data_IF_750775862858
#
_entry.id   IF_750775862858
#
_cell.length_a   1.000
_cell.length_b   1.000
_cell.length_c   1.000
_cell.angle_alpha   90.00
_cell.angle_beta   90.00
_cell.angle_gamma   90.00
#
_symmetry.space_group_name_H-M   'P 1'
#
loop_
_entity.id
_entity.type
_entity.pdbx_description
1 polymer ?
#
# COMPACT_ATOMS: atom_id res chain seq x y z
N UNK A 1 -2.48 -9.61 4.69
CA UNK A 1 -1.18 -9.55 4.22
C UNK A 1 -1.25 -9.35 2.38
N UNK A 2 -0.33 -9.08 2.10
CA UNK A 2 -0.19 -8.69 0.71
C UNK A 2 1.75 -8.74 0.50
N UNK A 3 2.01 -8.78 -0.68
CA UNK A 3 3.02 -8.95 -1.33
C UNK A 3 3.68 -7.46 -2.11
N UNK A 4 4.57 -7.17 -1.54
CA UNK A 4 4.85 -5.55 -2.12
C UNK A 4 5.70 -5.33 -3.49
N UNK A 5 5.37 -4.98 -4.13
CA UNK A 5 5.57 -4.92 -5.54
C UNK A 5 7.18 -3.98 -5.75
N UNK A 6 7.45 -3.28 -5.43
CA UNK A 6 8.33 -2.63 -5.29
C UNK A 6 8.95 -1.67 -4.25
N UNK A 7 10.40 -1.25 -3.93
CA UNK A 7 10.45 -0.70 -2.49
C UNK A 7 10.08 0.31 -1.79
N UNK A 8 9.76 0.22 -0.61
CA UNK A 8 9.28 1.48 0.14
C UNK A 8 9.91 2.00 0.91
N UNK A 9 10.47 3.52 0.74
CA UNK A 9 11.42 3.55 2.06
C UNK A 9 10.31 3.96 3.40
N UNK A 10 11.51 3.60 4.49
CA UNK A 10 10.94 3.17 5.91
C UNK A 10 11.00 4.67 6.24
N UNK A 11 10.26 4.98 7.21
CA UNK A 11 9.83 5.50 8.11
C UNK A 11 10.14 7.54 8.16
N UNK A 12 10.85 8.11 8.12
CA UNK A 12 10.64 9.17 8.97
C UNK A 12 10.74 9.90 10.24
N UNK A 13 10.07 11.04 10.73
CA UNK A 13 9.88 11.48 12.24
C UNK A 13 8.86 10.99 12.77
N UNK A 14 7.71 10.28 11.40
CA UNK A 14 6.34 10.47 11.81
C UNK A 14 5.69 9.09 11.22
N UNK A 15 4.77 8.45 11.85
CA UNK A 15 4.39 7.63 10.95
C UNK A 15 3.39 7.81 9.63
N UNK A 16 3.40 7.52 8.55
CA UNK A 16 3.01 7.55 7.03
C UNK A 16 2.03 6.44 7.27
N UNK A 17 1.25 6.46 6.35
CA UNK A 17 0.12 5.89 5.35
C UNK A 17 0.56 5.90 3.59
N UNK A 18 0.76 5.05 3.56
CA UNK A 18 1.03 5.18 1.63
C UNK A 18 0.04 4.63 0.85
N UNK A 19 -1.22 5.42 0.19
CA UNK A 19 -2.07 5.29 -0.71
C UNK A 19 -1.40 3.89 -1.23
N UNK A 20 -2.22 2.64 -1.43
CA UNK A 20 -2.03 1.56 -2.05
C UNK A 20 -3.26 0.47 -3.40
N UNK A 21 -2.67 0.64 -4.10
CA UNK A 21 -3.90 -0.33 -4.55
C UNK A 21 -3.94 -2.16 -4.73
N UNK A 22 -4.30 -2.69 -4.64
CA UNK A 22 -4.73 -4.14 -4.70
C UNK A 22 -4.61 -4.67 -6.06
N UNK A 23 -3.98 -5.94 -5.78
CA UNK A 23 -4.23 -6.92 -7.19
C UNK A 23 -4.11 -8.42 -6.83
N UNK A 24 -5.03 -8.83 -7.46
CA UNK A 24 -5.36 -10.50 -6.90
C UNK A 24 -4.35 -11.27 -7.91
N UNK A 25 -3.31 -11.90 -7.43
CA UNK A 25 -2.71 -12.54 -8.56
C UNK A 25 -2.64 -14.36 -7.34
N UNK A 26 -2.53 -15.59 -8.37
CA UNK A 26 -2.37 -16.70 -7.87
C UNK A 26 -3.42 -16.83 -6.25
N UNK A 27 -3.82 -16.25 -6.06
CA UNK A 27 -4.62 -16.51 -4.38
C UNK A 27 -3.99 -15.69 -3.85
N UNK A 28 -2.87 -14.62 -4.04
CA UNK A 28 -2.38 -13.86 -3.23
C UNK A 28 -2.28 -12.33 -3.32
N UNK A 29 -2.47 -11.19 -2.56
CA UNK A 29 -2.42 -10.04 -2.79
C UNK A 29 -1.38 -8.92 -3.49
N UNK A 30 -0.83 -8.86 -4.46
CA UNK A 30 -0.03 -7.27 -4.72
C UNK A 30 -0.31 -6.30 -4.26
N UNK A 31 0.68 -5.62 -3.36
CA UNK A 31 0.65 -4.53 -3.09
C UNK A 31 1.37 -3.07 -3.69
N UNK A 32 0.90 -2.48 -4.22
CA UNK A 32 1.33 -1.69 -5.05
C UNK A 32 1.27 0.14 -4.94
N UNK A 33 2.55 0.41 -4.10
CA UNK A 33 2.35 1.78 -3.61
C UNK A 33 1.90 2.62 -4.69
N UNK A 34 1.18 3.46 -4.38
CA UNK A 34 1.29 4.79 -5.42
C UNK A 34 2.81 6.15 -5.48
N UNK A 35 3.34 5.62 -6.59
CA UNK A 35 4.25 6.44 -6.87
C UNK A 35 4.71 8.23 -6.00
N UNK A 36 2.97 8.54 -5.87
CA UNK A 36 2.85 10.08 -5.76
C UNK A 36 2.26 10.29 -4.21
N UNK A 37 2.76 10.32 -2.99
CA UNK A 37 2.45 10.39 -1.98
C UNK A 37 2.47 11.62 -1.31
N UNK A 38 2.23 12.98 -1.92
CA UNK A 38 2.66 14.43 -1.67
C UNK A 38 0.59 14.52 -1.07
N UNK A 39 0.94 15.19 -0.35
CA UNK A 39 -0.99 15.11 0.46
C UNK A 39 -1.57 16.67 -0.19
N UNK A 40 -1.01 17.24 -1.29
CA UNK A 40 -1.33 18.12 -2.24
C UNK A 40 -2.06 17.80 -3.66
N UNK A 41 -1.75 16.59 -3.82
CA UNK A 41 -2.18 15.42 -4.91
C UNK A 41 -3.13 14.72 -4.75
N UNK A 42 -4.12 14.49 -5.44
CA UNK A 42 -5.52 14.06 -4.87
C UNK A 42 -5.23 12.97 -6.19
N UNK A 43 -4.29 12.78 -7.10
CA UNK A 43 -4.09 11.89 -8.07
C UNK A 43 -3.77 10.13 -7.11
N UNK A 44 -2.65 10.39 -6.62
CA UNK A 44 -2.32 9.01 -5.32
C UNK A 44 -3.70 8.49 -5.38
N UNK A 45 -5.14 8.76 -4.62
CA UNK A 45 -6.19 8.16 -4.44
C UNK A 45 -6.65 7.29 -5.59
N UNK A 46 -5.97 7.98 -6.82
CA UNK A 46 -6.71 7.26 -8.03
C UNK A 46 -6.88 5.69 -8.15
N UNK A 47 -7.64 4.74 -7.99
CA UNK A 47 -7.62 3.40 -7.84
C UNK A 47 -6.85 2.58 -6.30
N UNK A 48 -6.44 3.87 -5.53
CA UNK A 48 -6.25 3.03 -4.20
C UNK A 48 -7.69 2.27 -3.12
N UNK A 49 -7.58 1.42 -2.84
CA UNK A 49 -7.97 1.01 -2.11
C UNK A 49 -7.54 0.22 -0.59
N UNK A 50 -6.65 0.97 -0.23
CA UNK A 50 -5.81 0.34 0.59
C UNK A 50 -4.49 1.32 1.14
N UNK A 51 -3.87 1.07 2.33
CA UNK A 51 -2.71 2.28 3.15
C UNK A 51 -2.30 1.22 3.53
N UNK A 52 -0.91 1.35 3.40
CA UNK A 52 0.17 0.52 3.83
C UNK A 52 1.31 1.65 5.17
N UNK A 53 0.72 1.06 6.33
CA UNK A 53 1.35 2.08 7.45
C UNK A 53 2.55 2.05 7.24
N UNK A 54 3.75 2.69 7.64
CA UNK A 54 5.29 2.85 7.64
C UNK A 54 5.52 3.49 9.36
N UNK A 55 5.89 2.68 9.61
CA UNK A 55 6.50 3.35 11.03
C UNK A 55 7.11 4.08 11.04
N UNK A 56 7.07 5.26 12.18
CA UNK A 56 7.85 6.03 12.03
C UNK A 56 9.77 5.68 12.51
N UNK A 57 10.34 5.87 12.01
CA UNK A 57 12.00 5.69 11.81
C UNK A 57 12.15 3.79 11.99
N UNK A 58 10.90 3.63 11.25
CA UNK A 58 10.49 2.06 10.80
C UNK A 58 12.14 1.81 9.87
N UNK A 59 12.59 0.61 9.32
CA UNK A 59 13.48 -0.08 8.43
C UNK A 59 12.57 -0.22 6.62
N UNK A 60 13.25 0.53 5.66
CA UNK A 60 13.09 0.17 4.81
C UNK A 60 12.56 -1.20 4.00
N UNK A 61 11.44 -0.72 3.55
CA UNK A 61 10.55 -2.32 3.15
C UNK A 61 11.37 -2.28 1.77
N UNK A 62 11.51 -3.75 1.01
CA UNK A 62 12.13 -4.25 0.43
C UNK A 62 10.99 -4.73 -0.51
N UNK A 63 11.20 -4.50 -2.20
CA UNK A 63 10.00 -5.05 -2.83
C UNK A 63 10.34 -7.20 -2.51
N UNK A 64 8.98 -7.19 -3.02
CA UNK A 64 8.76 -8.98 -2.20
C UNK A 64 8.38 -9.27 -0.67
N UNK A 65 8.37 -8.10 0.32
CA UNK A 65 8.24 -8.41 1.30
C UNK A 65 6.94 -8.88 1.81
N UNK A 66 6.34 -9.66 2.45
CA UNK A 66 4.92 -9.24 3.11
C UNK A 66 4.49 -8.07 4.34
N UNK A 67 3.62 -7.53 3.75
CA UNK A 67 3.50 -6.80 4.33
C UNK A 67 1.64 -6.07 4.36
N UNK A 68 1.52 -6.19 5.74
CA UNK A 68 -0.25 -5.70 6.34
C UNK A 68 -0.68 -4.11 5.77
N UNK A 69 -2.16 -4.18 5.29
CA UNK A 69 -2.53 -3.26 4.65
C UNK A 69 -3.77 -2.19 5.37
N UNK A 70 -4.19 -1.60 5.69
CA UNK A 70 -5.60 -0.85 6.20
C UNK A 70 -6.28 -1.41 4.80
N UNK A 71 -7.30 -1.38 4.30
CA UNK A 71 -8.22 -1.61 3.45
C UNK A 71 -9.23 -0.84 3.52
N UNK A 72 -9.45 -0.07 2.54
CA UNK A 72 -10.36 1.16 2.76
C UNK A 72 -11.80 0.58 1.89
N UNK A 73 -11.60 -0.11 0.52
CA UNK A 73 -12.25 -0.60 0.53
C UNK A 73 -12.76 -2.23 -0.39
N UNK A 74 -13.24 -2.74 -0.55
CA UNK A 74 -12.68 -4.25 -1.29
C UNK A 74 -11.82 -3.86 -2.93
N UNK A 75 -11.04 -4.50 -3.37
CA UNK A 75 -10.20 -4.39 -4.23
C UNK A 75 -10.89 -4.76 -5.84
N UNK A 76 -10.85 -4.39 -6.72
CA UNK A 76 -11.08 -4.22 -8.04
C UNK A 76 -11.57 -5.50 -8.34
N UNK A 77 -13.02 -6.32 -8.48
CA UNK A 77 -13.41 -7.67 -8.74
C UNK A 77 -14.12 -8.33 -7.95
N UNK A 78 -13.53 -8.10 -6.41
CA UNK A 78 -14.73 -8.55 -5.28
C UNK A 78 -15.45 -7.83 -4.90
N UNK A 79 -16.76 -8.98 -4.44
CA UNK A 79 -18.02 -7.94 -3.95
C UNK A 79 -18.13 -8.51 -2.91
N UNK A 80 -18.55 -7.87 -2.02
CA UNK A 80 -19.17 -8.24 -0.21
C UNK A 80 -20.24 -9.36 -0.45
N UNK A 81 -19.69 -10.37 0.33
CA UNK A 81 -20.65 -11.57 0.25
C UNK A 81 -22.13 -11.48 1.13
#
# INVERSE_FOLDING_TARGET
CGRLTEDVQGGGKRQAFLWCRLEEEEGRFRVIPSRRQGSGQNRSLQGACALLPVAAGGPDLPAGSDVEVLLLRLPPGRKEI
#
